data_IF_301503725922
#
_entry.id   IF_301503725922
#
_cell.length_a   1.000
_cell.length_b   1.000
_cell.length_c   1.000
_cell.angle_alpha   90.00
_cell.angle_beta   90.00
_cell.angle_gamma   90.00
#
_symmetry.space_group_name_H-M   'P 1'
#
loop_
_entity.id
_entity.type
_entity.pdbx_description
1 polymer ?
#
# COMPACT_ATOMS: atom_id res chain seq x y z
N UNK A 1 21.51 9.21 19.34
CA UNK A 1 22.86 8.18 18.49
C UNK A 1 23.00 9.00 17.59
N UNK A 2 24.19 9.24 17.64
CA UNK A 2 24.74 10.60 17.04
C UNK A 2 24.56 11.19 15.15
N UNK A 3 24.55 9.78 15.08
CA UNK A 3 23.81 9.94 13.46
C UNK A 3 22.73 10.37 13.26
N UNK A 4 21.40 9.84 14.06
CA UNK A 4 20.46 10.79 14.20
C UNK A 4 19.85 11.81 14.06
N UNK A 5 20.84 12.50 15.47
CA UNK A 5 21.20 13.89 15.95
C UNK A 5 21.60 14.70 15.01
N UNK A 6 22.77 14.17 14.24
CA UNK A 6 23.55 14.83 13.13
C UNK A 6 22.54 15.03 11.99
N UNK A 7 22.01 14.29 11.41
CA UNK A 7 20.89 14.05 10.18
C UNK A 7 19.65 15.16 10.37
N UNK A 8 19.36 15.24 12.25
CA UNK A 8 18.11 16.29 12.52
C UNK A 8 18.81 17.04 11.93
N UNK A 9 20.00 17.84 12.57
CA UNK A 9 20.17 18.75 12.81
C UNK A 9 20.91 19.74 11.32
N UNK A 10 20.98 18.61 10.18
CA UNK A 10 21.18 19.19 8.77
C UNK A 10 19.50 19.30 8.66
N UNK A 11 18.43 18.35 8.68
CA UNK A 11 17.22 18.92 8.34
C UNK A 11 16.20 19.88 9.02
N UNK A 12 17.14 20.92 10.27
CA UNK A 12 16.80 21.54 10.90
C UNK A 12 17.23 22.95 9.94
N UNK A 13 18.91 22.77 9.39
CA UNK A 13 19.23 23.69 9.11
C UNK A 13 18.71 24.06 7.47
N UNK A 14 18.35 23.00 7.02
CA UNK A 14 17.44 23.01 5.59
C UNK A 14 16.33 23.77 5.73
N UNK A 15 15.37 23.39 6.17
CA UNK A 15 14.07 24.24 6.84
C UNK A 15 14.34 25.48 7.41
N UNK A 16 15.72 26.10 7.52
CA UNK A 16 16.11 27.60 8.17
C UNK A 16 17.11 28.47 6.82
N UNK A 17 17.76 27.61 6.16
CA UNK A 17 18.47 28.01 4.75
C UNK A 17 17.99 28.38 3.29
N UNK A 18 17.42 26.89 3.32
CA UNK A 18 17.17 26.73 1.78
C UNK A 18 15.50 26.64 1.63
N UNK A 19 15.25 27.82 0.62
CA UNK A 19 14.43 28.54 -0.20
C UNK A 19 13.31 27.29 0.22
N UNK A 20 13.55 26.20 -0.52
CA UNK A 20 12.73 25.03 -1.56
C UNK A 20 12.17 24.35 0.02
N UNK A 21 12.94 23.83 0.55
CA UNK A 21 12.84 23.07 1.79
C UNK A 21 11.81 23.94 2.85
N UNK A 22 12.25 25.69 3.04
CA UNK A 22 11.83 25.86 3.82
C UNK A 22 9.70 25.95 3.41
N UNK A 23 9.78 26.09 2.10
CA UNK A 23 8.24 26.43 1.72
C UNK A 23 7.48 25.11 1.93
N UNK A 24 8.39 23.91 1.74
CA UNK A 24 7.05 22.59 1.84
C UNK A 24 6.54 22.63 3.32
N UNK A 25 5.65 21.62 3.20
CA UNK A 25 4.14 21.47 4.03
C UNK A 25 4.12 20.55 4.62
N UNK A 26 3.25 20.27 5.57
CA UNK A 26 2.87 18.69 6.09
C UNK A 26 2.29 18.24 4.72
N UNK A 27 1.45 18.82 3.92
CA UNK A 27 0.63 18.17 2.74
C UNK A 27 1.55 17.94 1.49
N UNK A 28 2.83 18.60 1.51
CA UNK A 28 3.89 17.63 0.61
C UNK A 28 4.68 16.48 1.22
N UNK A 29 4.63 16.81 2.22
CA UNK A 29 5.79 15.30 3.18
C UNK A 29 4.54 14.16 3.09
N UNK A 30 3.09 14.39 2.94
CA UNK A 30 2.30 13.38 2.36
C UNK A 30 2.19 12.78 1.15
N UNK A 31 2.26 14.16 0.22
CA UNK A 31 2.37 13.34 -0.77
C UNK A 31 3.92 12.96 -1.54
N UNK A 32 4.95 13.38 -0.89
CA UNK A 32 6.10 12.27 -1.02
C UNK A 32 6.35 11.09 -0.39
N UNK A 33 5.58 11.18 1.00
CA UNK A 33 5.83 9.45 1.42
C UNK A 33 4.84 8.76 0.49
N UNK A 34 3.55 9.07 0.07
CA UNK A 34 3.16 8.34 -0.97
C UNK A 34 3.90 7.17 -2.05
N UNK A 35 4.80 8.83 -2.38
CA UNK A 35 5.83 8.33 -3.76
C UNK A 35 6.91 7.03 -3.00
N UNK A 36 7.17 7.81 -1.62
CA UNK A 36 8.79 6.74 -1.41
C UNK A 36 8.56 5.37 -0.52
N UNK A 37 6.87 5.10 -0.51
CA UNK A 37 6.57 4.02 -0.06
C UNK A 37 6.35 3.18 -1.20
N UNK A 38 6.04 3.75 -1.87
CA UNK A 38 6.25 2.82 -3.93
C UNK A 38 7.08 2.33 -3.99
N UNK A 39 8.41 3.54 -4.12
CA UNK A 39 9.31 3.36 -4.51
C UNK A 39 10.63 2.54 -3.67
N UNK A 40 9.88 2.27 -2.47
CA UNK A 40 10.25 1.47 -1.31
C UNK A 40 9.96 0.04 -1.19
N UNK A 41 8.44 -0.23 -1.87
CA UNK A 41 7.79 -1.17 -1.87
C UNK A 41 8.67 -2.16 -3.50
N UNK A 42 8.89 -1.53 -4.24
CA UNK A 42 9.55 -1.89 -5.52
C UNK A 42 10.73 -2.25 -5.53
N UNK A 43 12.11 -1.50 -4.58
CA UNK A 43 13.05 -1.94 -3.80
C UNK A 43 13.26 -3.28 -3.51
N UNK A 44 12.37 -3.29 -2.41
CA UNK A 44 12.35 -5.00 -1.31
C UNK A 44 11.75 -5.56 -2.52
N UNK A 45 11.04 -5.59 -3.72
CA UNK A 45 10.70 -6.66 -4.77
C UNK A 45 11.40 -7.40 -5.05
N UNK A 46 12.37 -6.02 -5.87
CA UNK A 46 13.22 -6.38 -6.75
C UNK A 46 14.98 -6.90 -6.24
N UNK A 47 14.97 -7.16 -4.71
CA UNK A 47 15.51 -7.73 -3.71
C UNK A 47 16.94 -6.76 -4.04
N UNK A 48 16.81 -5.82 -4.29
CA UNK A 48 17.62 -4.44 -4.58
C UNK A 48 18.10 -3.87 -2.70
N UNK A 49 18.92 -4.47 -2.31
CA UNK A 49 19.25 -4.33 -0.84
C UNK A 49 19.73 -3.02 -0.84
N UNK A 50 20.42 -2.20 -1.85
CA UNK A 50 21.09 -0.88 -1.90
C UNK A 50 19.69 0.06 -1.86
N UNK A 51 18.99 -0.29 -2.74
CA UNK A 51 17.85 0.77 -2.77
C UNK A 51 16.98 0.89 -2.10
N UNK A 52 16.79 -0.56 -1.40
CA UNK A 52 16.27 -0.33 -0.25
C UNK A 52 16.61 0.56 0.88
N UNK A 53 17.80 0.26 1.31
CA UNK A 53 18.98 1.34 2.32
C UNK A 53 18.54 2.95 1.60
N UNK A 54 18.26 2.91 0.45
CA UNK A 54 17.89 4.28 0.33
C UNK A 54 16.61 4.81 0.29
N UNK A 55 15.37 4.40 -0.34
CA UNK A 55 14.33 4.36 -0.16
C UNK A 55 14.04 4.87 1.32
N UNK A 56 14.20 3.72 2.62
CA UNK A 56 14.30 3.71 4.21
C UNK A 56 14.95 5.47 4.34
N UNK A 57 15.74 5.43 3.63
CA UNK A 57 16.17 6.91 3.95
C UNK A 57 15.62 8.34 3.40
N UNK A 58 14.81 7.97 2.82
CA UNK A 58 14.26 9.43 2.14
C UNK A 58 12.36 9.08 2.95
N UNK A 59 12.26 8.01 3.79
CA UNK A 59 11.17 7.67 4.22
C UNK A 59 11.34 8.56 5.94
N UNK A 60 12.61 8.30 6.32
CA UNK A 60 13.28 8.53 7.43
C UNK A 60 13.45 10.25 7.10
N UNK A 61 14.06 10.62 6.29
CA UNK A 61 13.98 12.20 5.53
C UNK A 61 12.97 12.93 5.71
N UNK A 62 11.56 12.17 4.98
CA UNK A 62 10.36 12.88 5.03
C UNK A 62 9.74 12.81 6.64
N UNK A 63 10.08 11.95 7.31
CA UNK A 63 9.29 12.28 8.85
C UNK A 63 9.94 12.58 9.70
N UNK A 64 11.53 13.32 9.69
CA UNK A 64 11.95 14.30 9.90
C UNK A 64 11.86 15.32 9.64
N UNK A 65 11.54 16.13 8.18
CA UNK A 65 10.88 17.23 7.46
C UNK A 65 9.86 17.36 8.01
N UNK A 66 8.85 16.69 8.55
CA UNK A 66 7.25 16.76 8.85
C UNK A 66 7.36 17.24 10.31
N UNK A 67 8.49 16.58 11.18
CA UNK A 67 8.76 16.75 12.45
C UNK A 67 9.52 17.90 12.63
N UNK A 68 10.22 18.53 11.99
CA UNK A 68 10.46 19.97 11.88
C UNK A 68 9.60 20.72 11.84
N UNK A 69 8.68 20.36 10.73
CA UNK A 69 7.49 21.71 10.81
C UNK A 69 6.48 21.68 11.70
N UNK A 70 6.61 20.72 12.60
CA UNK A 70 5.82 20.48 13.75
C UNK A 70 6.42 21.06 14.76
N UNK A 71 7.88 20.72 14.40
CA UNK A 71 8.40 21.86 15.58
C UNK A 71 8.56 23.37 15.43
N UNK A 72 8.74 23.79 14.25
CA UNK A 72 7.96 25.22 13.62
C UNK A 72 6.66 25.90 14.53
N UNK A 73 6.05 24.58 14.85
CA UNK A 73 4.82 25.19 15.31
C UNK A 73 4.17 24.44 17.09
N UNK A 74 5.50 24.51 17.76
CA UNK A 74 5.05 24.13 19.03
C UNK A 74 5.26 22.52 19.34
N UNK A 75 5.52 21.46 18.53
CA UNK A 75 5.25 20.56 19.19
C UNK A 75 6.77 19.79 18.23
N UNK A 76 7.43 19.15 19.57
CA UNK A 76 8.95 18.29 19.62
C UNK A 76 8.64 17.21 19.07
N UNK A 77 9.44 17.18 18.27
CA UNK A 77 9.60 15.04 17.89
C UNK A 77 9.88 14.23 19.08
N UNK A 78 10.54 14.83 20.37
CA UNK A 78 10.60 13.57 21.31
C UNK A 78 9.17 13.51 21.81
N UNK A 79 7.90 14.02 21.61
CA UNK A 79 6.83 14.06 21.72
C UNK A 79 6.20 13.33 20.97
N UNK A 80 6.24 12.62 19.75
CA UNK A 80 6.00 12.12 18.67
C UNK A 80 6.60 10.80 19.59
N UNK A 81 7.83 10.59 19.52
CA UNK A 81 8.57 9.37 19.69
C UNK A 81 8.29 8.76 20.77
N UNK A 82 7.85 9.74 21.88
CA UNK A 82 7.09 9.23 22.99
C UNK A 82 5.58 8.89 23.53
N UNK A 83 4.99 9.10 22.46
CA UNK A 83 3.68 8.54 22.19
C UNK A 83 3.90 7.50 21.33
N UNK A 84 4.77 7.35 20.07
CA UNK A 84 4.86 5.53 19.83
C UNK A 84 5.39 4.53 20.42
N UNK A 85 6.49 5.19 21.39
CA UNK A 85 7.05 4.24 22.38
C UNK A 85 6.10 3.72 23.55
N UNK A 86 5.21 4.73 24.12
CA UNK A 86 3.91 4.15 25.40
C UNK A 86 2.95 3.48 24.75
N UNK A 87 2.64 4.02 23.32
CA UNK A 87 1.55 3.12 22.58
C UNK A 87 2.08 1.14 22.24
N UNK A 88 3.77 1.93 21.74
CA UNK A 88 3.97 -0.04 21.63
C UNK A 88 4.50 -1.16 22.79
N UNK A 89 4.62 -0.13 23.70
CA UNK A 89 4.57 -1.06 25.24
C UNK A 89 3.52 -0.90 25.90
N UNK A 90 2.66 -0.28 25.60
CA UNK A 90 1.17 -0.91 25.72
C UNK A 90 0.57 -1.73 25.25
N UNK A 91 0.85 -1.66 24.19
CA UNK A 91 0.30 -2.60 22.96
C UNK A 91 0.80 -4.55 23.24
N UNK A 92 1.77 -4.27 24.06
CA UNK A 92 3.08 -5.53 23.79
C UNK A 92 3.58 -5.70 25.57
N UNK A 93 2.61 -6.26 26.22
CA UNK A 93 2.95 -6.47 27.66
C UNK A 93 3.19 -7.93 27.23
N UNK A 94 2.88 -8.94 26.77
CA UNK A 94 3.37 -10.44 26.25
C UNK A 94 5.30 -9.60 26.31
N UNK A 95 5.51 -8.36 25.85
CA UNK A 95 7.10 -8.28 25.56
C UNK A 95 7.55 -7.64 26.76
N UNK A 96 6.68 -6.23 27.59
CA UNK A 96 7.15 -5.65 28.50
C UNK A 96 6.18 -5.70 29.87
N UNK A 97 5.80 -6.80 29.82
CA UNK A 97 4.66 -7.05 31.36
C UNK A 97 4.66 -8.45 31.66
N UNK A 98 3.57 -9.37 32.28
CA UNK A 98 3.23 -10.31 32.15
C UNK A 98 2.60 -11.39 31.71
N UNK A 99 1.80 -10.20 30.63
CA UNK A 99 0.83 -11.60 29.71
C UNK A 99 1.44 -12.47 29.08
N UNK A 100 1.10 -13.72 28.50
CA UNK A 100 2.03 -14.67 27.92
C UNK A 100 1.21 -14.45 26.41
N UNK A 101 1.62 -14.69 25.40
CA UNK A 101 1.31 -14.96 23.98
C UNK A 101 2.40 -15.38 23.45
N UNK A 102 1.72 -16.86 22.58
CA UNK A 102 2.80 -17.72 21.93
C UNK A 102 3.19 -18.25 21.06
N UNK A 103 1.52 -17.19 20.01
CA UNK A 103 1.52 -17.28 18.41
C UNK A 103 1.50 -15.78 18.34
N UNK A 104 2.45 -15.65 17.14
CA UNK A 104 1.69 -14.66 16.35
C UNK A 104 0.17 -14.13 16.03
N UNK A 105 -0.63 -15.20 16.18
CA UNK A 105 -2.09 -15.34 15.55
C UNK A 105 -2.67 -14.84 17.25
N UNK A 106 -2.09 -15.17 18.33
CA UNK A 106 -2.33 -14.56 20.09
C UNK A 106 -1.75 -13.18 19.83
N UNK A 107 -1.21 -13.04 19.53
CA UNK A 107 -0.39 -11.33 20.00
C UNK A 107 -1.78 -10.69 19.14
N UNK A 108 -1.72 -11.08 17.78
CA UNK A 108 -2.78 -10.12 17.41
C UNK A 108 -3.83 -10.28 17.66
N UNK A 109 -4.57 -10.95 17.68
CA UNK A 109 -5.89 -10.91 18.59
C UNK A 109 -5.76 -10.06 19.77
N UNK A 110 -4.86 -10.00 20.96
CA UNK A 110 -4.85 -8.91 22.06
C UNK A 110 -4.48 -7.87 21.83
N UNK A 111 -3.95 -7.65 20.33
CA UNK A 111 -3.54 -6.31 20.13
C UNK A 111 -4.98 -5.40 19.13
N UNK A 112 -5.40 -6.39 18.62
CA UNK A 112 -6.76 -5.68 17.95
C UNK A 112 -7.93 -5.47 19.52
N UNK A 113 -8.08 -6.50 20.49
CA UNK A 113 -8.83 -6.28 21.47
C UNK A 113 -8.71 -5.07 22.36
N UNK A 114 -7.13 -4.71 22.39
CA UNK A 114 -6.65 -3.25 22.83
C UNK A 114 -7.05 -2.18 22.15
N UNK A 115 -7.38 -2.34 20.94
CA UNK A 115 -7.92 -0.96 20.25
C UNK A 115 -8.87 -0.38 20.36
N UNK A 116 -9.72 0.12 21.02
CA UNK A 116 -10.85 0.77 21.73
C UNK A 116 -11.59 1.04 20.60
N UNK A 117 -11.28 0.42 19.20
CA UNK A 117 -11.79 1.07 18.25
C UNK A 117 -12.88 0.36 17.29
N UNK A 118 -14.05 0.16 17.82
CA UNK A 118 -15.23 -0.82 16.88
C UNK A 118 -14.91 -1.19 15.72
N UNK A 119 -16.13 -1.50 14.92
CA UNK A 119 -15.41 -1.78 13.47
C UNK A 119 -15.52 -0.52 13.14
N UNK A 120 -14.26 -0.19 12.54
CA UNK A 120 -13.65 0.47 12.07
C UNK A 120 -12.69 0.58 11.06
N UNK A 121 -12.34 0.93 10.19
CA UNK A 121 -11.07 0.76 9.01
C UNK A 121 -10.85 2.48 8.52
N UNK A 122 -10.20 3.01 8.62
CA UNK A 122 -9.73 4.22 8.47
C UNK A 122 -10.06 4.11 6.80
N UNK A 123 -10.67 5.70 6.56
CA UNK A 123 -11.38 5.74 4.92
C UNK A 123 -10.52 6.61 4.22
N UNK A 124 -9.27 6.73 4.78
CA UNK A 124 -8.55 7.58 3.30
C UNK A 124 -7.68 6.65 2.88
N UNK A 125 -7.53 5.44 3.23
CA UNK A 125 -6.82 4.06 2.71
C UNK A 125 -7.69 4.08 1.57
N UNK A 126 -6.93 3.71 0.36
CA UNK A 126 -7.07 3.15 -0.86
C UNK A 126 -7.75 2.04 -0.79
N UNK A 127 -9.07 2.01 -1.76
CA UNK A 127 -10.26 1.08 -1.81
C UNK A 127 -10.00 -0.30 -1.56
N UNK A 128 -9.53 -0.92 -2.79
CA UNK A 128 -8.74 -2.21 -2.46
C UNK A 128 -7.95 -2.90 -1.01
N UNK A 129 -7.09 -1.57 -0.72
CA UNK A 129 -6.64 -2.09 0.88
C UNK A 129 -7.73 -1.86 1.77
N UNK A 130 -8.57 -0.85 1.36
CA UNK A 130 -9.66 -0.57 2.66
C UNK A 130 -10.39 -2.05 2.90
N UNK A 131 -11.57 -2.68 1.66
CA UNK A 131 -12.06 -3.77 1.29
C UNK A 131 -11.19 -5.14 1.86
N UNK A 132 -9.89 -5.06 1.28
CA UNK A 132 -9.10 -6.21 2.07
C UNK A 132 -8.69 -6.09 3.91
N UNK A 133 -8.72 -4.98 4.30
CA UNK A 133 -8.95 -4.47 5.87
C UNK A 133 -10.31 -4.56 6.94
N UNK A 134 -10.76 -4.74 5.80
CA UNK A 134 -12.49 -4.35 6.33
C UNK A 134 -12.47 -6.20 6.55
N UNK A 135 -12.67 -6.87 5.39
CA UNK A 135 -12.71 -8.41 5.44
C UNK A 135 -11.89 -9.03 6.64
N UNK A 136 -10.52 -8.62 6.81
CA UNK A 136 -9.18 -8.97 7.70
C UNK A 136 -9.92 -8.68 8.82
N UNK A 137 -10.96 -7.46 9.09
CA UNK A 137 -11.10 -7.56 10.69
C UNK A 137 -12.93 -8.31 11.01
N UNK A 138 -13.56 -8.27 9.23
CA UNK A 138 -14.19 -9.46 9.93
C UNK A 138 -14.31 -10.83 10.11
N UNK A 139 -13.13 -11.35 9.53
CA UNK A 139 -12.82 -12.42 9.82
C UNK A 139 -12.26 -12.61 11.41
N UNK A 140 -11.91 -12.17 11.88
CA UNK A 140 -11.15 -11.77 13.20
C UNK A 140 -12.28 -11.97 14.34
N UNK A 141 -13.42 -11.47 13.90
CA UNK A 141 -15.01 -11.80 14.60
C UNK A 141 -15.81 -12.73 14.75
N UNK A 142 -15.13 -13.53 13.46
CA UNK A 142 -15.94 -15.05 13.13
C UNK A 142 -16.37 -14.73 11.56
N UNK A 143 -16.41 -14.12 11.16
CA UNK A 143 -17.53 -13.17 10.14
C UNK A 143 -16.57 -14.02 8.30
N UNK A 144 -16.41 -14.94 8.29
CA UNK A 144 -15.24 -15.11 7.18
C UNK A 144 -15.80 -16.67 6.40
N UNK A 145 -15.48 -17.00 5.22
CA UNK A 145 -15.77 -17.75 4.55
C UNK A 145 -14.65 -19.07 5.01
N UNK A 146 -15.32 -20.27 4.94
CA UNK A 146 -14.33 -21.69 5.70
C UNK A 146 -13.16 -21.68 4.45
N UNK A 147 -13.65 -21.66 3.53
CA UNK A 147 -12.46 -22.25 2.14
C UNK A 147 -12.42 -20.85 1.30
N UNK A 148 -11.27 -21.44 0.49
CA UNK A 148 -11.35 -20.37 -0.81
C UNK A 148 -12.55 -20.34 -1.88
N UNK A 149 -12.49 -21.56 -1.90
CA UNK A 149 -14.13 -22.22 -2.84
C UNK A 149 -15.15 -21.56 -2.50
N UNK A 150 -15.59 -20.99 -1.41
CA UNK A 150 -16.56 -20.29 -1.09
C UNK A 150 -16.80 -19.11 -1.64
N UNK A 151 -15.40 -18.15 -1.96
CA UNK A 151 -14.72 -17.26 -1.84
C UNK A 151 -15.08 -16.98 -3.69
N UNK A 152 -14.38 -17.89 -4.28
CA UNK A 152 -14.64 -18.07 -5.62
C UNK A 152 -16.33 -18.95 -6.06
N UNK A 153 -17.01 -19.16 -5.64
CA UNK A 153 -18.31 -19.12 -6.06
C UNK A 153 -18.83 -18.15 -5.82
N UNK A 154 -18.22 -16.79 -4.94
CA UNK A 154 -19.19 -15.58 -4.58
C UNK A 154 -18.76 -14.71 -5.69
N UNK A 155 -17.31 -15.07 -6.04
CA UNK A 155 -16.89 -13.83 -7.12
C UNK A 155 -17.67 -14.54 -8.59
N UNK A 156 -18.29 -16.25 -9.01
CA UNK A 156 -19.08 -16.09 -9.63
C UNK A 156 -20.51 -15.53 -10.09
N UNK A 157 -20.62 -15.86 -8.59
CA UNK A 157 -22.47 -14.37 -8.35
C UNK A 157 -22.59 -13.47 -8.88
N UNK A 158 -21.17 -13.15 -8.13
CA UNK A 158 -21.27 -11.36 -8.59
C UNK A 158 -20.72 -11.25 -9.69
N UNK A 159 -20.34 -11.86 -10.75
CA UNK A 159 -19.81 -11.86 -12.15
C UNK A 159 -21.51 -12.06 -12.76
N UNK A 160 -22.24 -12.82 -12.56
CA UNK A 160 -23.63 -13.35 -12.91
C UNK A 160 -24.10 -12.13 -12.10
N UNK A 161 -24.38 -11.19 -11.28
CA UNK A 161 -25.40 -10.39 -11.01
C UNK A 161 -25.03 -9.06 -11.58
N UNK A 162 -23.47 -8.88 -11.82
CA UNK A 162 -23.27 -8.10 -12.85
C UNK A 162 -23.27 -7.77 -13.89
N UNK A 163 -23.32 -9.37 -15.00
CA UNK A 163 -23.69 -9.19 -16.03
C UNK A 163 -25.45 -9.37 -16.14
N UNK A 164 -26.36 -9.34 -15.49
CA UNK A 164 -27.98 -9.15 -15.07
C UNK A 164 -27.87 -7.97 -14.65
N UNK A 165 -27.42 -7.06 -14.11
CA UNK A 165 -27.65 -5.75 -13.49
C UNK A 165 -27.90 -4.70 -14.28
N UNK A 166 -29.36 -4.10 -13.70
CA UNK A 166 -29.44 -2.66 -14.72
C UNK A 166 -28.65 -2.01 -14.37
N UNK A 167 -28.91 -0.64 -15.56
CA UNK A 167 -27.87 0.48 -15.81
C UNK A 167 -27.62 1.33 -14.67
N UNK A 168 -28.57 1.80 -13.53
CA UNK A 168 -28.45 2.18 -12.46
C UNK A 168 -28.24 1.49 -10.90
N UNK A 169 -27.57 0.07 -11.13
CA UNK A 169 -27.00 -0.89 -10.25
C UNK A 169 -25.59 -1.31 -10.88
N UNK A 170 -25.21 -1.29 -12.05
CA UNK A 170 -23.70 -1.91 -12.27
C UNK A 170 -22.82 -1.55 -11.94
N UNK A 171 -22.70 0.40 -10.98
CA UNK A 171 -21.52 0.94 -9.92
C UNK A 171 -21.51 -0.24 -8.52
N UNK A 172 -23.02 -0.63 -8.38
CA UNK A 172 -22.75 -1.47 -7.16
C UNK A 172 -22.14 -3.05 -7.05
N UNK A 173 -22.54 -3.64 -8.06
CA UNK A 173 -22.33 -4.60 -8.57
C UNK A 173 -20.83 -4.94 -8.94
N UNK A 174 -20.47 -3.84 -9.21
CA UNK A 174 -19.19 -4.00 -9.77
C UNK A 174 -17.96 -3.64 -8.36
N UNK A 175 -18.38 -2.92 -7.93
CA UNK A 175 -18.20 -2.67 -6.17
C UNK A 175 -17.65 -4.05 -5.94
N UNK A 176 -18.98 -4.88 -5.45
CA UNK A 176 -19.08 -5.78 -4.31
C UNK A 176 -18.01 -7.17 -5.31
N UNK A 177 -18.19 -7.21 -6.70
CA UNK A 177 -17.13 -8.18 -7.30
C UNK A 177 -15.81 -7.56 -6.81
N UNK A 178 -15.31 -6.24 -6.70
CA UNK A 178 -14.23 -5.73 -6.23
C UNK A 178 -13.66 -5.77 -5.23
N UNK A 179 -14.82 -6.18 -4.11
CA UNK A 179 -14.65 -6.07 -2.18
C UNK A 179 -14.43 -7.71 -2.60
N UNK A 180 -15.49 -8.86 -3.36
CA UNK A 180 -15.19 -10.16 -2.88
C UNK A 180 -13.81 -10.78 -3.46
N UNK A 181 -12.88 -9.83 -4.43
CA UNK A 181 -12.07 -10.49 -5.18
C UNK A 181 -10.95 -9.62 -3.94
N UNK A 182 -11.06 -8.74 -3.81
CA UNK A 182 -10.25 -8.54 -2.65
C UNK A 182 -9.86 -9.26 -1.48
N UNK A 183 -10.86 -10.32 -1.27
CA UNK A 183 -11.43 -10.97 -0.37
C UNK A 183 -9.98 -12.24 -0.59
N UNK A 184 -9.98 -12.74 -1.64
CA UNK A 184 -8.71 -13.71 -1.76
C UNK A 184 -7.66 -13.67 -1.27
N UNK A 185 -7.09 -11.89 -1.13
CA UNK A 185 -5.81 -11.52 -0.39
C UNK A 185 -5.66 -12.45 0.84
N UNK A 186 -6.78 -12.29 1.50
CA UNK A 186 -6.60 -12.58 2.98
C UNK A 186 -6.56 -14.20 2.93
N UNK A 187 -7.11 -14.71 1.97
CA UNK A 187 -6.86 -16.55 2.09
C UNK A 187 -5.25 -16.25 1.72
N UNK A 188 -4.68 -16.08 0.81
CA UNK A 188 -3.32 -15.72 0.12
C UNK A 188 -2.06 -15.16 1.00
N UNK A 189 -2.93 -14.21 1.53
CA UNK A 189 -1.76 -13.61 2.50
C UNK A 189 -1.14 -12.51 1.55
N UNK A 190 -1.98 -11.78 0.35
CA UNK A 190 -1.63 -11.30 -0.73
C UNK A 190 -2.56 -9.62 -0.14
N UNK A 191 -1.53 -8.67 -0.41
CA UNK A 191 -1.91 -7.25 0.00
C UNK A 191 -3.01 -7.09 -1.43
N UNK A 192 -3.76 -6.68 -1.89
CA UNK A 192 -4.79 -6.82 -3.53
C UNK A 192 -4.37 -5.41 -3.75
N UNK A 193 -4.13 -4.35 -3.23
CA UNK A 193 -3.62 -2.94 -3.36
C UNK A 193 -2.51 -3.27 -4.24
N UNK A 194 -1.16 -3.61 -3.18
CA UNK A 194 0.56 -3.73 -3.99
C UNK A 194 0.29 -4.81 -5.24
N UNK A 195 -1.14 -5.91 -5.16
CA UNK A 195 -1.00 -7.10 -6.37
C UNK A 195 -1.74 -5.96 -7.44
N UNK A 196 -2.46 -5.15 -7.46
CA UNK A 196 -2.79 -4.49 -8.69
C UNK A 196 -1.77 -3.27 -8.86
N UNK A 197 -1.38 -2.88 -7.93
CA UNK A 197 0.06 -1.68 -8.69
C UNK A 197 1.02 -2.33 -9.44
N UNK A 198 1.15 -3.89 -9.24
CA UNK A 198 2.28 -4.85 -9.62
C UNK A 198 1.80 -5.05 -11.73
N UNK A 199 0.37 -5.12 -11.31
CA UNK A 199 -0.17 -5.36 -12.28
C UNK A 199 -0.48 -4.52 -14.05
N UNK A 200 -0.81 -3.16 -13.12
CA UNK A 200 -0.71 -1.92 -13.96
C UNK A 200 1.07 -1.67 -14.26
N UNK A 201 2.16 -1.93 -13.24
CA UNK A 201 3.22 -1.67 -13.50
C UNK A 201 3.66 -2.62 -14.82
N UNK A 202 3.59 -4.00 -14.70
CA UNK A 202 3.86 -4.56 -15.74
C UNK A 202 2.86 -4.60 -17.07
N UNK A 203 1.61 -3.85 -17.25
CA UNK A 203 1.08 -3.66 -18.11
C UNK A 203 1.57 -2.39 -18.99
N UNK A 204 2.53 -1.17 -18.05
CA UNK A 204 2.86 -0.24 -19.10
C UNK A 204 4.11 -0.53 -19.28
N UNK A 205 4.61 -1.68 -18.62
CA UNK A 205 6.19 -2.20 -19.30
C UNK A 205 5.81 -2.55 -21.05
N UNK A 206 5.49 -3.37 -20.64
CA UNK A 206 4.38 -4.33 -21.81
C UNK A 206 4.19 -3.55 -22.78
N UNK A 207 3.39 -2.64 -22.21
CA UNK A 207 2.73 -1.28 -23.46
C UNK A 207 3.77 -0.64 -24.32
N UNK A 208 4.59 -0.55 -23.46
CA UNK A 208 5.93 0.65 -23.79
C UNK A 208 6.71 -0.46 -24.52
N UNK A 209 6.86 -1.40 -24.19
CA UNK A 209 8.27 -2.22 -25.54
C UNK A 209 6.62 -2.78 -26.36
N UNK A 210 5.48 -2.89 -26.67
CA UNK A 210 4.34 -2.87 -27.39
C UNK A 210 4.56 -1.42 -28.58
N UNK A 211 4.89 -0.68 -28.58
CA UNK A 211 4.89 1.06 -28.96
C UNK A 211 6.90 1.27 -29.45
N UNK A 212 7.40 0.46 -29.07
CA UNK A 212 8.69 0.44 -30.14
C UNK A 212 8.92 -0.32 -30.18
N UNK A 213 8.37 -1.75 -30.71
CA UNK A 213 8.48 -2.64 -31.38
C UNK A 213 7.33 -2.34 -32.65
N UNK A 214 6.46 -1.29 -32.69
CA UNK A 214 5.56 -0.87 -33.64
C UNK A 214 6.35 0.25 -34.40
N UNK A 215 6.93 0.76 -33.50
CA UNK A 215 7.79 2.22 -34.32
C UNK A 215 8.89 1.44 -34.34
N UNK A 216 9.81 0.87 -34.48
CA UNK A 216 10.60 -0.45 -35.21
C UNK A 216 10.05 -0.72 -36.43
N UNK A 217 8.56 -1.19 -36.65
CA UNK A 217 8.12 -1.34 -37.98
C UNK A 217 7.69 -0.41 -39.27
N UNK A 218 7.69 0.75 -38.40
CA UNK A 218 7.77 2.11 -39.42
C UNK A 218 5.88 2.01 -39.28
N UNK A 219 5.60 2.00 -38.01
CA UNK A 219 3.57 1.77 -38.28
C UNK A 219 3.27 2.06 -36.93
N UNK A 220 2.18 2.91 -37.33
CA UNK A 220 1.60 3.64 -35.59
C UNK A 220 0.80 2.49 -35.09
N UNK A 221 0.35 2.57 -33.76
CA UNK A 221 -0.53 1.50 -33.23
C UNK A 221 -2.07 1.86 -33.53
N UNK A 222 -2.29 2.84 -33.81
CA UNK A 222 -3.70 3.44 -34.23
C UNK A 222 -3.95 3.06 -35.33
N UNK A 223 -3.10 2.79 -36.53
CA UNK A 223 -2.84 2.15 -38.14
C UNK A 223 -2.92 0.58 -37.54
N UNK A 224 -2.75 -0.25 -36.44
CA UNK A 224 -3.01 -1.57 -36.31
C UNK A 224 -4.28 -2.10 -35.48
N UNK A 225 -4.73 -3.29 -36.37
CA UNK A 225 -5.62 -4.36 -36.01
C UNK A 225 -5.43 -4.78 -34.34
N UNK A 226 -6.49 -5.35 -33.42
CA UNK A 226 -6.41 -5.68 -32.23
C UNK A 226 -5.39 -7.28 -32.40
N UNK A 227 -6.06 -7.32 -33.67
CA UNK A 227 -5.36 -8.95 -34.05
C UNK A 227 -3.88 -9.12 -34.19
N UNK A 228 -3.23 -7.62 -34.83
CA UNK A 228 -1.88 -7.38 -34.96
C UNK A 228 -0.94 -7.41 -33.83
N UNK A 229 -2.00 -6.15 -33.00
CA UNK A 229 -1.18 -5.58 -31.82
C UNK A 229 -1.27 -6.96 -30.68
N UNK A 230 -2.44 -8.47 -30.41
CA UNK A 230 -1.68 -8.89 -29.61
C UNK A 230 -0.80 -10.09 -30.26
N UNK A 231 -0.57 -10.36 -31.08
CA UNK A 231 0.50 -10.89 -31.66
C UNK A 231 1.64 -10.50 -30.74
N UNK A 232 2.13 -9.12 -31.24
CA UNK A 232 3.47 -8.45 -30.57
C UNK A 232 3.37 -8.73 -29.19
N UNK A 233 2.05 -8.57 -28.14
CA UNK A 233 1.91 -8.62 -26.83
C UNK A 233 2.29 -9.79 -26.63
N UNK A 234 1.85 -11.05 -26.81
CA UNK A 234 1.83 -12.16 -26.94
C UNK A 234 3.59 -12.93 -26.48
N UNK A 235 4.10 -12.00 -28.00
CA UNK A 235 5.67 -12.10 -28.04
C UNK A 235 6.91 -11.67 -26.74
N UNK A 236 6.16 -10.09 -26.55
CA UNK A 236 6.37 -9.64 -25.61
C UNK A 236 6.37 -9.87 -24.35
N UNK A 237 5.02 -11.06 -24.06
CA UNK A 237 5.00 -11.70 -23.13
C UNK A 237 5.90 -13.15 -22.61
N UNK A 238 6.30 -13.25 -24.15
CA UNK A 238 7.35 -14.86 -23.99
C UNK A 238 8.89 -14.27 -23.51
N UNK A 239 8.95 -13.14 -23.73
CA UNK A 239 10.50 -12.73 -23.51
C UNK A 239 10.43 -12.16 -22.08
N UNK A 240 10.83 -13.35 -21.50
CA UNK A 240 10.56 -12.51 -20.00
C UNK A 240 11.86 -11.89 -19.19
#
# INVERSE_FOLDING_TARGET
>A
MKEFDDFLQVVRRLRKECPWDRERTLQDMGEYLVEEAYEFLSAVREGKIEEVEEELGDVLLIFLMASVILEERGRRIEDIIRKVKEKMIERHPHVFGEDVARTGEEVLKKWEDRKKKGFYVERSLPALLRSWKLQEKAKRKGFDWESVDGVYDKIKEEVEELRHAQEDLREEEFGDLLFVVSHLGNFFKINPEVALHRACDKFQERFRRLEEEVRRMGKKIEEMTLQELDKIWEHIKEEK
#
